data_IF_572241304864
#
_entry.id   IF_572241304864
#
_cell.length_a   1.000
_cell.length_b   1.000
_cell.length_c   1.000
_cell.angle_alpha   90.00
_cell.angle_beta   90.00
_cell.angle_gamma   90.00
#
_symmetry.space_group_name_H-M   'P 1'
#
loop_
_entity.id
_entity.type
_entity.pdbx_description
1 polymer ?
#
# COMPACT_ATOMS: atom_id res chain seq x y z
N UNK A 1 15.35 -9.42 -16.24
CA UNK A 1 13.59 -8.39 -15.95
C UNK A 1 14.29 -7.14 -15.07
N UNK A 2 14.25 -5.90 -15.05
CA UNK A 2 14.42 -5.23 -14.68
C UNK A 2 13.28 -5.09 -14.15
N UNK A 3 12.29 -4.79 -12.86
CA UNK A 3 11.57 -4.90 -11.84
C UNK A 3 11.12 -2.69 -12.25
N UNK A 4 10.35 -2.64 -13.36
CA UNK A 4 9.98 -1.35 -13.76
C UNK A 4 9.52 -0.65 -12.90
N UNK A 5 10.65 0.24 -12.01
CA UNK A 5 10.08 1.09 -10.98
C UNK A 5 9.03 1.79 -11.67
N UNK A 6 8.21 1.83 -10.61
CA UNK A 6 6.76 2.59 -10.76
C UNK A 6 6.97 3.87 -10.60
N UNK A 7 5.85 4.68 -11.68
CA UNK A 7 6.15 5.93 -12.13
C UNK A 7 5.89 6.85 -10.79
N UNK A 8 7.02 7.73 -10.48
CA UNK A 8 6.85 8.17 -9.53
C UNK A 8 5.59 9.29 -8.63
N UNK A 9 4.94 9.50 -9.94
CA UNK A 9 3.65 10.40 -9.41
C UNK A 9 2.34 9.54 -10.11
N UNK A 10 1.33 10.06 -9.55
CA UNK A 10 -0.41 9.79 -9.36
C UNK A 10 -1.57 9.77 -8.59
N UNK A 11 -2.62 9.83 -8.60
CA UNK A 11 -3.50 9.80 -7.82
C UNK A 11 -3.55 8.45 -6.87
N UNK A 12 -3.93 8.47 -6.04
CA UNK A 12 -3.97 7.06 -4.81
C UNK A 12 -4.62 6.12 -6.21
N UNK A 13 -6.34 6.37 -7.02
CA UNK A 13 -6.52 5.23 -7.82
C UNK A 13 -5.96 4.35 -8.60
N UNK A 14 -4.86 5.77 -9.09
CA UNK A 14 -4.23 5.31 -10.61
C UNK A 14 -3.11 4.31 -9.84
N UNK A 15 -2.60 4.45 -8.77
CA UNK A 15 -1.16 3.99 -8.32
C UNK A 15 -1.87 2.53 -8.00
N UNK A 16 -2.94 2.23 -7.70
CA UNK A 16 -3.84 1.04 -7.46
C UNK A 16 -3.57 0.28 -8.23
N UNK A 17 -4.93 1.04 -9.88
CA UNK A 17 -4.97 0.00 -10.56
C UNK A 17 -3.74 -0.14 -11.90
N UNK A 18 -2.39 1.05 -11.50
CA UNK A 18 -1.31 0.21 -12.18
C UNK A 18 -0.85 -1.11 -11.39
N UNK A 19 -0.69 -1.07 -10.13
CA UNK A 19 -0.43 -1.96 -8.80
C UNK A 19 -1.56 -3.32 -9.72
N UNK A 20 -2.69 -3.50 -9.61
CA UNK A 20 -3.68 -4.65 -10.44
C UNK A 20 -3.70 -5.20 -11.46
N UNK A 21 -3.28 -4.07 -12.78
CA UNK A 21 -2.22 -4.30 -13.97
C UNK A 21 -1.19 -5.47 -13.75
N UNK A 22 -0.15 -5.64 -13.13
CA UNK A 22 1.13 -6.05 -12.90
C UNK A 22 1.09 -7.27 -11.55
N UNK A 23 0.17 -7.04 -10.55
CA UNK A 23 0.41 -7.67 -9.63
C UNK A 23 -0.62 -8.22 -8.79
N UNK A 24 -1.00 -8.89 -7.98
CA UNK A 24 -2.04 -9.22 -6.69
C UNK A 24 -2.03 -8.32 -5.60
N UNK A 25 -3.09 -7.16 -5.60
CA UNK A 25 -3.18 -6.51 -4.41
C UNK A 25 -3.60 -7.05 -3.12
N UNK A 26 -2.79 -7.20 -2.03
CA UNK A 26 -3.25 -7.52 -1.04
C UNK A 26 -3.95 -6.86 0.24
N UNK A 27 -3.63 -5.70 0.10
CA UNK A 27 -4.26 -4.46 0.97
C UNK A 27 -3.48 -3.11 0.60
N UNK A 28 -4.93 -2.68 0.34
CA UNK A 28 -4.61 -0.88 0.34
C UNK A 28 -5.33 0.13 1.27
N UNK A 29 -4.67 0.81 1.79
CA UNK A 29 -5.62 2.12 2.71
C UNK A 29 -4.90 3.24 2.16
N UNK A 30 -6.06 4.59 2.59
CA UNK A 30 -5.70 5.62 2.56
C UNK A 30 -5.95 6.47 3.89
N UNK A 31 -5.25 7.34 4.46
CA UNK A 31 -4.91 8.34 5.62
C UNK A 31 -5.07 9.63 5.34
N UNK A 32 -6.18 10.55 5.49
CA UNK A 32 -5.86 12.09 5.19
C UNK A 32 -5.43 12.25 7.07
N UNK A 33 -5.59 13.71 6.32
CA UNK A 33 -5.00 14.54 8.22
C UNK A 33 -6.24 14.93 8.75
N UNK A 34 -5.77 14.59 9.56
CA UNK A 34 -7.39 14.72 11.20
C UNK A 34 -7.66 15.89 11.74
N UNK A 35 -7.03 16.47 11.11
CA UNK A 35 -7.22 18.28 11.68
C UNK A 35 -7.63 19.11 10.23
N UNK A 36 -8.47 19.59 10.14
CA UNK A 36 -9.20 20.56 9.43
C UNK A 36 -7.96 21.66 8.76
N UNK A 37 -7.92 21.83 7.85
CA UNK A 37 -6.83 22.57 7.35
C UNK A 37 -5.42 22.14 6.99
N UNK A 38 -5.25 20.93 7.55
CA UNK A 38 -3.81 20.41 7.28
C UNK A 38 -4.06 19.83 5.77
N UNK A 39 -3.56 19.95 4.36
CA UNK A 39 -3.22 19.04 3.50
C UNK A 39 -2.62 17.79 3.48
N UNK A 40 -2.67 17.28 2.87
CA UNK A 40 -1.55 15.93 2.58
C UNK A 40 -2.63 14.42 1.79
N UNK A 41 -1.67 13.90 1.15
CA UNK A 41 -2.65 12.37 1.60
C UNK A 41 -1.50 11.16 1.69
N UNK A 42 -2.15 10.16 2.89
CA UNK A 42 -0.90 9.02 3.09
C UNK A 42 -1.58 7.79 2.31
N UNK A 43 -0.50 6.09 1.64
CA UNK A 43 -0.92 5.56 1.64
C UNK A 43 0.17 4.38 1.64
N UNK A 44 -0.65 3.16 1.97
CA UNK A 44 0.32 1.84 1.88
C UNK A 44 -0.57 0.83 1.27
N UNK A 45 0.51 0.46 0.49
CA UNK A 45 0.54 -1.08 -0.19
C UNK A 45 0.60 -2.00 -0.22
N UNK A 46 0.09 -3.58 -0.33
CA UNK A 46 0.46 -4.79 -0.19
C UNK A 46 -0.15 -5.14 -1.54
N UNK A 47 0.81 -5.85 -2.14
CA UNK A 47 0.65 -6.64 -3.23
C UNK A 47 1.99 -8.06 -3.39
N UNK A 48 1.44 -8.80 -4.11
CA UNK A 48 2.33 -10.20 -4.23
C UNK A 48 2.80 -9.83 -6.36
N UNK A 49 3.77 -10.35 -7.00
CA UNK A 49 3.94 -10.22 -7.64
C UNK A 49 3.88 -12.09 -8.33
N UNK A 50 3.93 -11.68 -9.79
CA UNK A 50 4.11 -13.32 -10.37
C UNK A 50 4.93 -14.56 -9.91
N UNK A 51 5.84 -14.06 -9.19
CA UNK A 51 6.78 -14.74 -8.56
C UNK A 51 6.70 -15.28 -6.88
N UNK A 52 5.49 -14.60 -6.63
CA UNK A 52 4.85 -14.49 -5.25
C UNK A 52 5.97 -13.79 -4.29
N UNK A 53 6.16 -12.96 -4.58
CA UNK A 53 7.10 -12.13 -3.69
C UNK A 53 6.43 -11.00 -3.64
N UNK A 54 6.12 -10.50 -2.24
CA UNK A 54 5.52 -9.73 -1.59
C UNK A 54 6.20 -8.23 -1.88
N UNK A 55 5.34 -6.79 -1.81
CA UNK A 55 6.10 -5.70 -1.75
C UNK A 55 5.16 -4.91 -1.20
N UNK A 56 6.10 -4.18 -0.41
CA UNK A 56 5.11 -3.18 0.65
C UNK A 56 5.65 -1.60 -0.37
N UNK A 57 4.44 -1.08 -0.33
CA UNK A 57 4.82 0.26 -0.91
C UNK A 57 4.15 1.52 -0.62
N UNK A 58 4.81 2.43 -0.30
CA UNK A 58 4.03 3.78 0.72
C UNK A 58 4.19 5.04 -0.08
N UNK A 59 3.20 5.73 -0.36
CA UNK A 59 2.73 6.76 -0.79
C UNK A 59 2.40 8.27 0.31
N UNK A 60 2.90 8.94 -0.70
CA UNK A 60 2.80 10.45 0.00
C UNK A 60 2.10 11.65 -0.82
N UNK A 61 1.36 12.16 -0.63
CA UNK A 61 1.17 13.35 -1.55
C UNK A 61 0.48 14.86 -0.62
N UNK A 62 0.07 15.72 -1.84
CA UNK A 62 -0.43 17.20 -1.16
C UNK A 62 -1.79 16.95 -1.10
N UNK A 63 -2.55 16.11 -1.75
CA UNK A 63 -4.04 15.02 -1.88
C UNK A 63 -3.88 13.78 -2.07
N UNK A 64 -5.14 13.08 -2.01
CA UNK A 64 -5.17 11.65 -2.51
C UNK A 64 -4.66 12.20 -4.59
N UNK A 65 -4.86 13.17 -5.01
CA UNK A 65 -5.15 13.04 -6.44
C UNK A 65 -3.37 13.17 -7.34
N UNK A 66 -2.54 13.70 -6.27
CA UNK A 66 -0.84 13.92 -6.35
C UNK A 66 -0.40 13.12 -5.36
N UNK A 67 -0.17 11.97 -5.43
CA UNK A 67 0.92 11.42 -4.75
C UNK A 67 2.09 10.73 -5.41
N UNK A 68 3.03 10.31 -4.40
CA UNK A 68 4.48 9.60 -4.84
C UNK A 68 4.69 8.65 -3.78
N UNK A 69 5.34 7.49 -4.33
CA UNK A 69 5.93 6.57 -4.04
C UNK A 69 7.10 7.35 -3.22
N UNK A 70 7.58 6.84 -1.97
CA UNK A 70 8.38 7.32 -0.76
C UNK A 70 8.81 6.43 -0.17
N UNK A 71 8.76 4.84 -0.09
CA UNK A 71 9.29 4.22 0.05
C UNK A 71 8.42 2.65 -1.22
N UNK A 72 9.53 1.54 -1.64
CA UNK A 72 9.18 0.79 -2.15
C UNK A 72 9.99 -0.58 -1.99
N UNK A 73 9.46 -1.67 -0.92
CA UNK A 73 10.64 -2.76 -0.23
C UNK A 73 10.04 -3.95 -0.76
N UNK A 74 10.67 -4.66 -1.36
CA UNK A 74 10.21 -6.33 -1.54
C UNK A 74 10.70 -6.98 0.16
N UNK A 75 9.46 -7.68 -0.01
CA UNK A 75 9.40 -8.21 1.45
C UNK A 75 10.26 -9.57 1.46
N UNK A 76 10.92 -10.44 2.54
CA UNK A 76 11.11 -11.20 2.13
C UNK A 76 10.11 -12.43 2.54
N UNK A 77 10.66 -13.59 1.54
CA UNK A 77 9.38 -14.68 1.70
C UNK A 77 8.90 -15.19 2.87
N UNK A 78 9.98 -15.64 3.54
CA UNK A 78 10.47 -16.76 5.04
C UNK A 78 9.16 -16.12 5.49
N UNK A 79 8.12 -14.54 5.64
CA UNK A 79 7.74 -14.62 6.76
C UNK A 79 5.71 -14.13 5.97
N UNK A 80 5.91 -14.36 4.82
CA UNK A 80 4.29 -14.60 4.07
C UNK A 80 3.61 -13.53 4.09
N UNK A 81 2.48 -13.36 4.00
CA UNK A 81 1.43 -12.42 3.91
C UNK A 81 1.13 -11.28 5.30
N UNK A 82 1.22 -12.59 6.18
CA UNK A 82 0.42 -11.81 8.16
C UNK A 82 2.05 -10.83 8.22
N UNK A 83 3.30 -11.08 8.03
CA UNK A 83 4.39 -9.94 7.92
C UNK A 83 4.32 -8.58 7.31
N UNK A 84 3.73 -9.06 5.94
CA UNK A 84 3.26 -7.77 5.18
C UNK A 84 2.63 -7.01 5.99
N UNK A 85 1.60 -7.66 5.99
CA UNK A 85 0.07 -6.83 6.42
C UNK A 85 0.90 -6.28 8.01
N UNK A 86 1.42 -7.07 9.07
CA UNK A 86 2.09 -6.49 10.46
C UNK A 86 2.99 -4.70 10.36
N UNK A 87 3.69 -5.18 8.91
CA UNK A 87 4.36 -4.11 8.36
C UNK A 87 3.47 -3.12 8.02
N UNK A 88 2.60 -2.85 7.26
CA UNK A 88 1.27 -1.80 6.59
C UNK A 88 0.88 -1.20 8.09
N UNK A 89 0.15 -2.39 9.02
CA UNK A 89 0.07 -1.79 10.21
C UNK A 89 0.74 -0.73 10.89
N UNK A 90 1.99 -1.05 11.17
CA UNK A 90 2.94 -0.30 12.28
C UNK A 90 3.07 1.09 11.01
N UNK A 91 2.93 1.00 9.86
CA UNK A 91 2.98 2.24 8.93
C UNK A 91 1.79 3.16 9.42
N UNK A 92 0.73 2.26 9.41
CA UNK A 92 -0.64 3.49 9.64
C UNK A 92 -0.48 4.04 11.16
N UNK A 93 -0.26 2.60 11.80
CA UNK A 93 -0.53 3.19 13.78
C UNK A 93 0.45 4.80 13.89
N UNK A 94 2.02 5.07 13.21
CA UNK A 94 2.62 5.47 13.08
C UNK A 94 2.29 6.60 12.57
N UNK A 95 1.48 6.83 11.73
CA UNK A 95 0.85 7.71 10.81
C UNK A 95 -0.42 8.01 11.61
N UNK A 96 -1.16 7.62 12.28
CA UNK A 96 -2.20 7.80 13.40
C UNK A 96 -1.90 8.18 14.04
N UNK A 97 -0.35 8.01 15.31
CA UNK A 97 -0.32 8.64 15.98
C UNK A 97 0.64 9.75 15.60
N UNK A 98 0.63 10.15 14.34
CA UNK A 98 1.26 12.07 13.91
C UNK A 98 0.30 12.53 13.15
N UNK A 99 -1.04 11.82 13.67
CA UNK A 99 -2.64 13.22 13.30
C UNK A 99 -3.02 12.77 11.89
N UNK A 100 -2.42 11.83 11.54
CA UNK A 100 -3.32 11.10 9.98
C UNK A 100 -4.29 10.38 10.63
N UNK A 101 -5.34 10.34 9.85
CA UNK A 101 -7.15 9.11 10.04
C UNK A 101 -7.09 8.46 8.83
N UNK A 102 -7.34 6.50 9.32
CA UNK A 102 -7.54 6.19 8.07
C UNK A 102 -8.75 6.26 7.78
N UNK A 103 -8.65 6.48 6.14
CA UNK A 103 -10.45 7.11 5.57
C UNK A 103 -10.97 5.67 5.30
N UNK A 104 -10.26 4.87 4.93
CA UNK A 104 -10.63 3.64 4.30
C UNK A 104 -9.23 2.31 4.11
N UNK A 105 -9.55 1.27 4.35
CA UNK A 105 -8.67 0.36 3.87
C UNK A 105 -9.21 -0.61 3.31
N UNK A 106 -8.96 -1.50 2.03
CA UNK A 106 -9.25 -3.02 1.56
C UNK A 106 -8.18 -4.16 1.97
N UNK A 107 -8.58 -5.20 2.72
CA UNK A 107 -7.91 -6.10 2.10
C UNK A 107 -8.53 -7.15 1.67
N UNK A 108 -7.52 -7.73 0.77
CA UNK A 108 -8.71 -8.46 -0.17
C UNK A 108 -8.13 -9.94 0.22
N UNK A 109 -9.16 -11.29 0.58
CA UNK A 109 -8.60 -12.30 1.20
C UNK A 109 -8.46 -12.98 -0.30
N UNK A 110 -6.85 -13.34 -0.59
CA UNK A 110 -6.82 -14.41 -1.32
C UNK A 110 -7.56 -15.53 -0.86
N UNK A 111 -7.88 -16.30 -1.55
CA UNK A 111 -8.51 -17.67 -1.44
C UNK A 111 -7.71 -18.55 -1.34
N UNK A 112 -6.78 -18.74 -0.49
CA UNK A 112 -5.79 -19.82 0.25
C UNK A 112 -6.86 -20.59 0.45
N UNK A 113 -7.11 -21.82 -0.29
CA UNK A 113 -7.52 -23.20 -0.27
C UNK A 113 -9.15 -23.16 0.73
N UNK A 114 -10.62 -22.87 -0.37
CA UNK A 114 -11.29 -24.20 -0.52
C UNK A 114 -11.28 -25.46 -1.50
N UNK A 115 -9.62 -26.02 -0.50
CA UNK A 115 -9.56 -27.40 -1.36
C UNK A 115 -9.16 -28.43 -0.08
N UNK A 116 -10.24 -28.51 0.76
CA UNK A 116 -10.38 -29.62 1.45
C UNK A 116 -11.53 -31.00 1.37
#
# INVERSE_FOLDING_TARGET
>A
MDAATLPAYGSHDELSTRLEDVETVLFNSLLLPAEAGVCGARAVFISRDGAGQHWLRVCEGGDERWMRWVDQRRLRMQFGRAYAQALAQAWIHRWEQSGWKLEWSLQTETPEALVA
#
